data_IF_514121456527
#
_entry.id   IF_514121456527
#
_cell.length_a   1.000
_cell.length_b   1.000
_cell.length_c   1.000
_cell.angle_alpha   90.00
_cell.angle_beta   90.00
_cell.angle_gamma   90.00
#
_symmetry.space_group_name_H-M   'P 1'
#
loop_
_entity.id
_entity.type
_entity.pdbx_description
1 polymer ?
#
# COMPACT_ATOMS: atom_id res chain seq x y z
N UNK A 1 20.21 -19.08 19.37
CA UNK A 1 19.66 -18.72 20.65
C UNK A 1 17.75 -18.92 20.71
N UNK A 2 17.48 -19.41 22.05
CA UNK A 2 16.29 -19.39 22.30
C UNK A 2 14.77 -18.28 22.19
N UNK A 3 14.22 -18.12 21.87
CA UNK A 3 13.18 -17.54 21.66
C UNK A 3 12.68 -16.17 22.94
N UNK A 4 12.31 -17.43 24.26
CA UNK A 4 12.25 -17.48 24.75
C UNK A 4 13.61 -16.58 26.08
N UNK A 5 15.08 -16.85 26.16
CA UNK A 5 15.79 -16.17 26.23
C UNK A 5 15.56 -14.78 25.76
N UNK A 6 16.15 -14.13 24.35
CA UNK A 6 15.88 -12.64 24.21
C UNK A 6 14.11 -12.27 24.43
N UNK A 7 13.20 -12.83 24.84
CA UNK A 7 11.81 -12.11 25.03
C UNK A 7 11.94 -11.98 26.77
N UNK A 8 12.76 -12.40 27.37
CA UNK A 8 12.87 -12.39 29.06
C UNK A 8 14.06 -10.91 29.19
N UNK A 9 15.17 -11.06 28.30
CA UNK A 9 16.03 -9.65 27.94
C UNK A 9 15.24 -8.64 28.06
N UNK A 10 14.49 -8.47 26.67
CA UNK A 10 13.74 -7.53 26.30
C UNK A 10 12.70 -6.98 27.18
N UNK A 11 12.17 -7.63 28.05
CA UNK A 11 11.14 -7.55 28.81
C UNK A 11 12.21 -7.08 30.08
N UNK A 12 13.03 -7.51 30.87
CA UNK A 12 13.77 -7.14 32.19
C UNK A 12 14.62 -5.71 31.92
N UNK A 13 15.12 -5.77 30.63
CA UNK A 13 16.00 -4.66 30.22
C UNK A 13 15.49 -4.05 28.75
N UNK A 14 14.81 -2.59 28.81
CA UNK A 14 14.53 -2.02 27.86
C UNK A 14 15.35 -1.36 27.26
N UNK A 15 15.53 -0.87 28.14
CA UNK A 15 16.96 0.16 27.60
C UNK A 15 18.08 -0.25 26.68
N UNK A 16 18.50 -1.96 27.34
CA UNK A 16 19.64 -2.81 26.58
C UNK A 16 19.32 -3.44 25.20
N UNK A 17 17.75 -3.36 25.48
CA UNK A 17 17.29 -4.01 24.01
C UNK A 17 17.46 -2.94 23.30
N UNK A 18 16.75 -1.86 23.17
CA UNK A 18 16.67 -0.31 22.40
C UNK A 18 17.83 0.21 21.56
N UNK A 19 19.50 -0.53 22.86
CA UNK A 19 20.23 -0.30 22.18
C UNK A 19 21.23 -1.23 21.44
N UNK A 20 21.05 -2.56 21.74
CA UNK A 20 21.56 -3.53 20.86
C UNK A 20 20.64 -3.58 19.36
N UNK A 21 19.58 -3.16 19.69
CA UNK A 21 18.52 -3.47 18.43
C UNK A 21 19.20 -1.74 17.47
N UNK A 22 19.44 -1.02 17.96
CA UNK A 22 19.96 -0.07 17.51
C UNK A 22 21.40 0.02 16.69
N UNK A 23 22.58 -1.05 17.33
CA UNK A 23 23.61 -1.61 16.73
C UNK A 23 23.71 -1.99 15.69
N UNK A 24 23.04 -3.12 15.86
CA UNK A 24 22.04 -4.20 14.65
C UNK A 24 21.31 -3.63 13.67
N UNK A 25 20.83 -2.18 13.50
CA UNK A 25 20.10 -1.60 12.59
C UNK A 25 21.30 -1.15 12.13
N UNK A 26 22.16 0.02 13.20
CA UNK A 26 23.75 0.57 11.82
C UNK A 26 24.74 -0.28 11.55
N UNK A 27 25.18 -1.12 12.02
CA UNK A 27 25.96 -2.47 11.20
C UNK A 27 24.83 -3.22 10.18
N UNK A 28 23.94 -3.01 10.04
CA UNK A 28 23.10 -3.77 8.51
C UNK A 28 23.53 -2.75 7.75
N UNK A 29 23.23 -1.58 8.40
CA UNK A 29 22.97 -0.48 7.12
C UNK A 29 24.62 -0.10 7.02
N UNK A 30 25.31 -0.32 7.87
CA UNK A 30 26.74 0.13 7.37
C UNK A 30 27.38 -1.01 6.68
N UNK A 31 26.63 -2.58 6.46
CA UNK A 31 27.71 -3.40 5.75
C UNK A 31 27.61 -3.88 4.13
N UNK A 32 28.54 -4.11 3.97
CA UNK A 32 28.93 -3.76 2.29
C UNK A 32 29.31 -4.80 1.02
N UNK A 33 29.15 -6.39 2.44
CA UNK A 33 29.35 -7.81 2.08
C UNK A 33 30.58 -7.82 2.25
N UNK A 34 31.64 -7.32 2.75
CA UNK A 34 32.87 -7.65 2.85
C UNK A 34 33.55 -7.52 4.60
N UNK A 35 32.74 -6.87 5.04
CA UNK A 35 33.78 -6.48 6.81
C UNK A 35 33.41 -7.64 7.19
N UNK A 36 34.14 -8.07 8.36
CA UNK A 36 33.44 -8.36 9.99
C UNK A 36 32.40 -7.47 10.25
N UNK A 37 31.33 -7.59 11.22
CA UNK A 37 30.91 -6.64 12.20
C UNK A 37 30.95 -7.04 13.74
N UNK A 38 31.29 -6.22 14.01
CA UNK A 38 31.01 -6.21 15.90
C UNK A 38 30.35 -5.55 16.33
N UNK A 39 29.40 -6.27 17.37
CA UNK A 39 28.05 -5.76 17.71
C UNK A 39 28.49 -5.85 19.55
N UNK A 40 28.40 -4.49 20.60
CA UNK A 40 28.53 -5.19 21.79
C UNK A 40 27.51 -5.70 22.46
N UNK A 41 27.21 -6.38 22.91
CA UNK A 41 26.64 -7.06 23.64
C UNK A 41 26.08 -6.60 25.10
N UNK A 42 24.98 -6.22 25.69
CA UNK A 42 24.47 -5.85 27.03
C UNK A 42 25.03 -6.69 28.27
N UNK A 43 25.42 -6.61 29.11
CA UNK A 43 26.02 -7.17 30.20
C UNK A 43 24.48 -8.23 30.74
N UNK A 44 23.57 -7.53 30.74
CA UNK A 44 22.30 -8.11 30.88
C UNK A 44 21.99 -9.68 29.84
N UNK A 45 22.06 -9.07 28.89
CA UNK A 45 21.31 -10.24 27.84
C UNK A 45 22.76 -11.54 28.42
N UNK A 46 24.50 -11.17 28.56
CA UNK A 46 24.25 -12.70 29.36
C UNK A 46 24.58 -12.70 30.71
N UNK A 47 24.22 -11.97 31.21
CA UNK A 47 23.77 -12.48 32.81
C UNK A 47 22.45 -13.33 32.51
N UNK A 48 21.72 -13.06 32.15
CA UNK A 48 20.47 -13.23 31.45
C UNK A 48 20.38 -14.81 30.95
N UNK A 49 22.17 -15.17 30.11
CA UNK A 49 22.15 -16.30 29.87
C UNK A 49 22.89 -17.44 30.61
N UNK A 50 23.17 -16.66 31.18
CA UNK A 50 24.16 -17.49 32.52
C UNK A 50 23.10 -17.97 33.56
N UNK A 51 22.27 -17.31 34.19
CA UNK A 51 21.02 -17.83 34.73
C UNK A 51 20.72 -18.54 34.22
N UNK A 52 20.15 -19.06 33.02
CA UNK A 52 19.75 -20.07 32.81
C UNK A 52 20.71 -21.77 32.21
N UNK A 53 22.59 -21.27 32.95
CA UNK A 53 23.25 -22.13 32.70
C UNK A 53 23.79 -22.73 31.44
N UNK A 54 23.96 -21.67 30.73
CA UNK A 54 24.34 -21.43 29.58
C UNK A 54 25.63 -20.21 28.81
N UNK A 55 26.42 -20.40 28.27
CA UNK A 55 27.29 -19.22 27.81
C UNK A 55 26.84 -19.29 26.47
N UNK A 56 27.17 -17.45 25.73
CA UNK A 56 27.24 -17.52 24.40
C UNK A 56 27.66 -18.33 23.29
N UNK A 57 28.90 -18.67 23.92
CA UNK A 57 29.64 -19.62 23.22
C UNK A 57 29.62 -20.93 23.58
N UNK A 58 29.18 -21.59 24.55
CA UNK A 58 28.52 -22.60 24.07
C UNK A 58 27.09 -22.68 23.55
N UNK A 59 26.57 -22.02 23.16
CA UNK A 59 24.97 -22.06 22.32
C UNK A 59 25.99 -21.72 20.80
N UNK A 60 26.85 -21.36 20.53
CA UNK A 60 27.64 -20.52 19.00
C UNK A 60 28.32 -22.23 18.65
N UNK A 61 29.42 -22.64 19.43
CA UNK A 61 29.51 -24.19 19.21
C UNK A 61 28.51 -24.67 18.70
N UNK A 62 27.69 -25.19 19.73
CA UNK A 62 26.29 -25.94 19.10
C UNK A 62 25.63 -25.97 17.36
N UNK A 63 25.90 -24.72 16.96
CA UNK A 63 25.52 -24.25 15.79
C UNK A 63 26.60 -24.18 14.38
N UNK A 64 25.94 -24.19 13.44
CA UNK A 64 26.74 -23.91 11.68
C UNK A 64 27.63 -22.47 12.06
N UNK A 65 27.31 -21.86 12.76
CA UNK A 65 28.05 -20.14 13.92
C UNK A 65 29.37 -20.90 14.03
N UNK A 66 29.68 -21.88 14.63
CA UNK A 66 31.12 -21.87 15.45
C UNK A 66 32.18 -21.39 14.62
N UNK A 67 33.00 -20.96 15.27
CA UNK A 67 34.35 -19.96 14.82
C UNK A 67 33.84 -18.74 13.25
N UNK A 68 32.46 -18.79 13.31
CA UNK A 68 31.96 -17.67 12.55
C UNK A 68 31.88 -16.45 13.32
N UNK A 69 31.14 -16.93 14.80
CA UNK A 69 30.27 -16.18 15.26
C UNK A 69 30.86 -16.10 16.63
N UNK A 70 32.21 -15.30 17.29
CA UNK A 70 32.88 -15.21 18.44
C UNK A 70 32.53 -14.32 19.46
N UNK A 71 32.23 -14.92 20.28
CA UNK A 71 32.28 -13.51 21.55
C UNK A 71 33.83 -13.13 22.05
N UNK A 72 33.71 -11.89 22.51
CA UNK A 72 35.30 -11.73 22.86
C UNK A 72 34.56 -10.63 24.10
N UNK A 73 34.82 -10.90 25.47
CA UNK A 73 34.15 -9.84 26.85
C UNK A 73 32.68 -9.69 26.16
N UNK A 74 32.07 -8.46 25.81
CA UNK A 74 30.96 -7.83 26.06
C UNK A 74 31.04 -7.40 24.07
N UNK A 75 31.85 -8.57 23.46
CA UNK A 75 31.71 -8.02 21.98
C UNK A 75 31.38 -9.55 21.33
N UNK A 76 30.85 -9.19 20.10
CA UNK A 76 30.66 -10.60 19.32
C UNK A 76 31.51 -10.02 18.06
N UNK A 77 31.88 -10.58 17.58
CA UNK A 77 32.29 -10.52 15.87
C UNK A 77 31.52 -11.69 14.96
N UNK A 78 30.88 -11.40 14.00
CA UNK A 78 30.85 -11.70 13.69
C UNK A 78 30.96 -12.01 11.44
N UNK A 79 31.20 -12.76 11.55
CA UNK A 79 32.32 -12.90 9.93
C UNK A 79 31.45 -11.99 8.54
N UNK A 80 32.01 -11.85 7.56
CA UNK A 80 31.13 -11.10 6.81
C UNK A 80 30.41 -11.78 5.63
N UNK A 81 30.77 -13.48 6.07
CA UNK A 81 30.15 -15.01 4.98
C UNK A 81 28.64 -14.73 5.95
N UNK A 82 28.90 -14.76 7.41
CA UNK A 82 27.18 -14.95 8.05
C UNK A 82 26.32 -13.90 8.27
N UNK A 83 26.88 -12.66 7.59
CA UNK A 83 25.99 -11.40 7.82
C UNK A 83 25.82 -11.37 6.56
N UNK A 84 26.16 -11.86 5.52
CA UNK A 84 25.70 -12.06 3.97
C UNK A 84 24.95 -13.02 3.37
N UNK A 85 25.02 -14.22 4.47
CA UNK A 85 23.95 -15.07 4.54
C UNK A 85 22.79 -14.73 5.02
N UNK A 86 22.77 -13.88 5.82
CA UNK A 86 21.59 -13.47 6.45
C UNK A 86 20.53 -12.87 5.79
N UNK A 87 21.29 -11.73 5.02
CA UNK A 87 20.30 -10.48 4.49
C UNK A 87 20.75 -11.34 2.76
N UNK A 88 21.02 -12.77 2.56
CA UNK A 88 20.88 -12.97 1.40
C UNK A 88 19.79 -13.79 0.93
N UNK A 89 18.71 -13.96 1.73
CA UNK A 89 17.23 -14.11 1.24
C UNK A 89 16.14 -12.78 0.93
N UNK A 90 16.97 -11.63 1.72
CA UNK A 90 15.87 -10.63 1.98
C UNK A 90 16.20 -9.97 1.03
N UNK A 91 17.91 -10.14 0.62
CA UNK A 91 18.05 -8.86 -0.87
C UNK A 91 17.80 -9.85 -2.32
N UNK A 92 17.76 -11.15 -2.34
CA UNK A 92 16.87 -12.20 -3.18
C UNK A 92 15.15 -12.09 -3.56
N UNK A 93 14.71 -11.62 -2.53
CA UNK A 93 13.35 -11.33 -2.29
C UNK A 93 12.77 -9.71 -3.29
N UNK A 94 13.41 -8.84 -2.70
CA UNK A 94 13.94 -7.64 -2.82
C UNK A 94 14.32 -7.57 -4.67
N UNK A 95 15.13 -7.85 -5.06
CA UNK A 95 15.29 -8.15 -6.22
C UNK A 95 14.53 -8.82 -7.49
N UNK A 96 14.04 -9.80 -7.14
CA UNK A 96 12.63 -10.62 -7.39
C UNK A 96 11.41 -9.87 -7.46
N UNK A 97 11.05 -9.11 -6.90
CA UNK A 97 10.13 -8.74 -6.41
C UNK A 97 10.35 -7.57 -7.43
N UNK A 98 11.00 -6.42 -7.46
CA UNK A 98 11.53 -5.23 -8.51
C UNK A 98 11.58 -6.24 -9.53
N UNK A 99 12.51 -7.01 -10.33
CA UNK A 99 12.54 -8.11 -11.92
C UNK A 99 10.69 -7.98 -11.88
N UNK A 100 9.75 -8.53 -11.14
CA UNK A 100 8.55 -8.33 -11.41
C UNK A 100 7.81 -7.58 -11.81
N UNK A 101 7.82 -6.43 -11.26
CA UNK A 101 7.10 -5.20 -11.26
C UNK A 101 7.61 -4.50 -12.44
N UNK A 102 9.08 -4.62 -12.80
CA UNK A 102 9.35 -4.12 -14.02
C UNK A 102 9.18 -4.89 -15.11
N UNK A 103 9.29 -6.15 -15.24
CA UNK A 103 8.26 -7.02 -16.07
C UNK A 103 6.92 -6.66 -16.87
N UNK A 104 6.37 -5.93 -15.72
CA UNK A 104 4.89 -5.28 -15.85
C UNK A 104 5.03 -4.01 -16.34
N UNK A 105 5.63 -3.70 -16.50
CA UNK A 105 6.13 -1.92 -16.79
C UNK A 105 7.46 -1.61 -17.26
N UNK A 106 7.96 -2.41 -18.31
CA UNK A 106 8.86 -2.48 -19.85
C UNK A 106 9.64 -0.46 -19.84
N UNK A 107 8.07 0.37 -19.52
CA UNK A 107 8.86 1.61 -19.91
C UNK A 107 9.02 2.33 -19.01
N UNK A 108 9.21 1.35 -17.65
CA UNK A 108 10.08 2.33 -16.48
C UNK A 108 11.59 2.31 -17.06
N UNK A 109 12.43 3.12 -16.53
CA UNK A 109 13.89 3.77 -16.94
C UNK A 109 14.22 4.09 -15.85
N UNK A 110 13.82 4.19 -14.98
CA UNK A 110 14.64 4.96 -13.57
C UNK A 110 13.93 4.24 -11.90
N UNK A 111 14.76 3.87 -11.42
CA UNK A 111 14.69 3.32 -10.54
C UNK A 111 14.74 4.45 -9.17
N UNK A 112 14.74 4.82 -8.37
CA UNK A 112 15.08 6.06 -7.44
C UNK A 112 14.75 4.96 -6.03
N UNK A 113 15.79 4.45 -4.95
CA UNK A 113 16.04 3.87 -4.00
C UNK A 113 15.72 5.00 -2.81
N UNK A 114 14.67 4.79 -1.69
CA UNK A 114 14.46 5.65 -0.49
C UNK A 114 14.43 4.39 0.63
N UNK A 115 14.23 5.25 1.61
CA UNK A 115 14.11 4.65 2.66
C UNK A 115 15.89 4.30 3.69
N UNK A 116 15.39 3.19 4.88
CA UNK A 116 17.35 3.88 5.75
C UNK A 116 18.06 2.70 4.38
N UNK A 117 17.41 1.27 4.22
CA UNK A 117 17.73 0.20 3.49
C UNK A 117 18.56 0.55 2.67
N UNK A 118 18.10 1.53 1.64
CA UNK A 118 18.96 1.77 0.42
C UNK A 118 20.13 2.71 0.33
N UNK A 119 20.37 2.98 1.50
CA UNK A 119 21.27 3.19 1.60
C UNK A 119 22.81 2.15 1.76
N UNK A 120 22.27 0.63 2.52
CA UNK A 120 22.80 -0.04 2.42
C UNK A 120 24.18 -0.56 1.08
N UNK A 121 25.22 -0.49 1.07
CA UNK A 121 26.36 -0.64 -0.09
C UNK A 121 25.69 -2.39 -0.31
N UNK A 122 25.64 -3.42 0.33
CA UNK A 122 24.81 -4.56 -0.26
C UNK A 122 23.85 -4.78 -0.86
N UNK A 123 22.55 -4.07 -0.49
CA UNK A 123 21.62 -3.90 -1.93
C UNK A 123 21.56 -2.74 -2.26
N UNK A 124 22.32 -1.71 -2.63
CA UNK A 124 22.94 -0.68 -3.60
C UNK A 124 23.66 -1.70 -4.76
N UNK A 125 24.75 -2.53 -4.63
CA UNK A 125 25.40 -3.30 -5.56
C UNK A 125 24.41 -4.67 -5.76
N UNK A 126 23.44 -5.45 -5.54
CA UNK A 126 22.99 -6.16 -5.78
C UNK A 126 21.79 -5.55 -7.02
N UNK A 127 21.17 -3.91 -6.64
CA UNK A 127 20.00 -3.44 -7.44
C UNK A 127 20.73 -3.25 -8.70
N UNK A 128 22.29 -2.79 -8.60
CA UNK A 128 23.23 -2.40 -9.46
C UNK A 128 23.36 -3.43 -10.47
N UNK A 129 23.48 -4.34 -9.87
CA UNK A 129 23.80 -5.71 -11.24
C UNK A 129 22.67 -6.21 -11.55
N UNK A 130 21.66 -6.05 -10.70
CA UNK A 130 19.84 -6.87 -11.54
C UNK A 130 19.48 -6.27 -12.55
N UNK A 131 19.70 -4.83 -12.47
CA UNK A 131 19.48 -3.60 -13.66
C UNK A 131 20.26 -3.21 -14.48
N UNK A 132 20.98 -3.62 -14.80
CA UNK A 132 22.55 -2.87 -15.71
C UNK A 132 21.75 -1.40 -16.65
N UNK A 133 20.35 -1.89 -16.92
CA UNK A 133 19.80 -0.81 -18.38
C UNK A 133 19.05 0.05 -17.26
N UNK A 134 19.09 0.53 -16.31
CA UNK A 134 17.54 1.08 -15.39
C UNK A 134 18.76 2.40 -14.75
N UNK A 135 18.30 3.34 -14.80
CA UNK A 135 18.96 4.74 -13.83
C UNK A 135 18.69 4.41 -12.68
N UNK A 136 19.58 3.70 -12.00
CA UNK A 136 19.28 3.97 -10.36
C UNK A 136 19.84 5.47 -9.39
N UNK A 137 18.71 5.73 -8.95
CA UNK A 137 19.12 7.21 -7.76
C UNK A 137 18.74 6.82 -6.74
N UNK A 138 19.97 7.00 -5.60
CA UNK A 138 19.78 7.24 -4.14
C UNK A 138 19.78 8.35 -3.94
N UNK A 139 18.51 9.36 -3.51
CA UNK A 139 18.84 10.70 -3.14
C UNK A 139 19.80 10.71 -1.93
N UNK A 140 20.45 11.68 -1.38
CA UNK A 140 21.09 12.42 -0.79
C UNK A 140 20.21 12.07 0.54
N UNK A 141 20.64 11.52 1.72
CA UNK A 141 19.21 11.50 2.89
C UNK A 141 18.38 10.55 2.65
N UNK A 142 18.75 9.38 1.77
CA UNK A 142 17.85 8.20 1.86
C UNK A 142 16.42 7.73 2.53
N UNK A 143 16.84 7.81 3.88
CA UNK A 143 16.09 7.56 5.10
C UNK A 143 14.80 8.75 5.41
N UNK A 144 15.51 10.06 5.04
CA UNK A 144 14.04 11.42 4.90
C UNK A 144 13.73 11.80 3.88
N UNK A 145 13.76 11.26 2.52
CA UNK A 145 13.43 11.52 1.46
C UNK A 145 11.78 11.77 1.27
N UNK A 146 11.15 10.66 1.82
CA UNK A 146 9.99 10.46 1.92
C UNK A 146 9.07 11.76 2.75
N UNK A 147 10.02 12.31 4.15
CA UNK A 147 9.49 12.73 4.96
C UNK A 147 10.05 14.59 4.53
N UNK A 148 10.73 14.61 3.48
CA UNK A 148 11.18 15.46 2.73
C UNK A 148 10.22 16.03 1.55
N UNK A 149 9.54 15.06 0.77
CA UNK A 149 8.57 14.90 -0.23
C UNK A 149 7.37 15.75 0.47
N UNK A 150 6.97 15.21 1.52
CA UNK A 150 5.54 15.28 2.19
C UNK A 150 5.47 16.85 3.18
N UNK A 151 6.98 17.44 3.28
CA UNK A 151 6.97 18.78 3.59
C UNK A 151 6.58 19.65 2.58
N UNK A 152 7.26 19.13 1.77
CA UNK A 152 7.33 19.69 0.41
C UNK A 152 5.91 19.99 -0.49
N UNK A 153 5.53 18.79 -0.22
CA UNK A 153 3.50 18.53 -0.95
C UNK A 153 3.22 19.48 -0.15
N UNK A 154 3.14 19.33 1.07
CA UNK A 154 2.43 20.40 2.31
C UNK A 154 2.89 21.94 1.56
N UNK A 155 3.38 22.41 1.39
CA UNK A 155 3.63 23.65 1.32
C UNK A 155 3.32 23.70 -0.09
N UNK A 156 3.45 23.51 -1.19
CA UNK A 156 2.64 23.41 -2.44
C UNK A 156 2.29 22.30 -2.94
N UNK A 157 0.34 21.85 -3.32
CA UNK A 157 0.75 20.64 -3.48
C UNK A 157 0.25 20.76 -4.92
N UNK A 158 0.74 21.64 -5.65
CA UNK A 158 0.85 21.93 -7.52
C UNK A 158 1.73 20.56 -7.88
N UNK A 159 2.72 20.18 -7.23
CA UNK A 159 3.94 19.51 -7.49
C UNK A 159 3.68 18.13 -8.08
N UNK A 160 2.06 17.64 -7.68
CA UNK A 160 1.40 16.77 -8.34
C UNK A 160 0.90 16.52 -9.45
N UNK A 161 1.37 16.49 -10.35
CA UNK A 161 1.05 16.83 -11.77
C UNK A 161 0.11 15.75 -12.14
N UNK A 162 0.15 14.46 -11.75
CA UNK A 162 -1.07 13.23 -12.10
C UNK A 162 -0.77 12.32 -11.34
N UNK A 163 -1.89 11.65 -11.05
CA UNK A 163 -1.32 10.07 -10.04
C UNK A 163 -2.11 9.16 -11.03
N UNK A 164 -1.93 8.03 -11.02
CA UNK A 164 -2.27 6.79 -11.45
C UNK A 164 -3.48 5.97 -10.93
N UNK A 165 -4.68 5.44 -10.93
CA UNK A 165 -5.48 5.14 -9.83
C UNK A 165 -5.35 3.97 -9.27
N UNK A 166 -4.96 3.34 -7.85
CA UNK A 166 -4.61 2.23 -7.77
C UNK A 166 -5.99 1.32 -7.58
N UNK A 167 -6.92 1.84 -7.84
CA UNK A 167 -7.98 0.77 -8.23
C UNK A 167 -9.24 1.65 -9.00
N UNK A 168 -10.29 0.63 -9.99
CA UNK A 168 -11.14 1.19 -10.38
C UNK A 168 -12.70 1.82 -9.26
N UNK A 169 -12.84 3.07 -9.59
CA UNK A 169 -14.09 3.80 -9.32
C UNK A 169 -15.20 3.75 -9.75
N UNK A 170 -16.28 3.29 -8.80
CA UNK A 170 -17.34 3.46 -9.78
C UNK A 170 -18.93 3.74 -8.49
N UNK A 171 -20.18 3.23 -9.31
CA UNK A 171 -21.15 3.61 -8.94
C UNK A 171 -21.98 2.23 -8.81
N UNK A 172 -22.90 1.46 -7.91
CA UNK A 172 -23.85 0.72 -8.04
C UNK A 172 -24.96 1.04 -8.70
N UNK A 173 -25.21 0.33 -9.91
CA UNK A 173 -26.31 0.89 -10.38
C UNK A 173 -27.55 -0.17 -10.98
N UNK A 174 -28.46 0.00 -11.57
CA UNK A 174 -29.83 -0.64 -11.44
C UNK A 174 -29.72 -0.76 -13.25
N UNK A 175 -29.75 -1.35 -14.21
CA UNK A 175 -29.82 -1.48 -15.46
C UNK A 175 -31.18 -2.49 -15.92
N UNK A 176 -31.53 -1.70 -17.07
CA UNK A 176 -32.96 -2.67 -17.98
C UNK A 176 -32.31 -4.27 -17.53
N UNK A 177 -32.69 -5.33 -17.60
CA UNK A 177 -32.32 -6.69 -17.73
C UNK A 177 -32.55 -7.15 -19.48
N UNK A 178 -31.50 -7.63 -19.50
CA UNK A 178 -30.86 -8.23 -20.80
C UNK A 178 -30.49 -9.72 -20.58
N UNK A 179 -31.46 -10.15 -21.48
CA UNK A 179 -31.44 -11.78 -20.89
C UNK A 179 -30.26 -12.48 -21.33
N UNK A 180 -29.65 -12.10 -22.49
CA UNK A 180 -28.34 -12.61 -23.32
C UNK A 180 -27.09 -12.17 -22.66
N UNK A 181 -27.28 -10.95 -21.56
CA UNK A 181 -25.91 -10.24 -21.10
C UNK A 181 -26.19 -10.82 -19.39
N UNK A 182 -27.04 -10.51 -19.09
CA UNK A 182 -27.05 -10.61 -17.43
C UNK A 182 -27.22 -11.73 -17.30
N UNK A 183 -26.54 -12.57 -15.83
CA UNK A 183 -27.46 -13.94 -15.40
C UNK A 183 -28.45 -13.47 -14.53
N UNK A 184 -29.50 -14.75 -14.86
CA UNK A 184 -30.71 -14.45 -14.00
C UNK A 184 -30.61 -14.36 -12.56
N UNK A 185 -29.48 -14.84 -11.75
CA UNK A 185 -29.52 -14.39 -10.74
C UNK A 185 -29.19 -13.17 -10.15
N UNK A 186 -29.18 -12.27 -11.30
CA UNK A 186 -29.25 -11.02 -11.34
C UNK A 186 -30.43 -10.25 -11.17
N UNK A 187 -31.24 -10.73 -11.59
CA UNK A 187 -32.68 -10.25 -12.33
C UNK A 187 -33.71 -9.93 -11.07
N UNK A 188 -34.09 -8.72 -11.19
CA UNK A 188 -34.90 -8.49 -10.49
C UNK A 188 -36.42 -7.64 -10.95
N UNK A 189 -37.55 -7.44 -9.99
CA UNK A 189 -38.84 -6.92 -10.84
C UNK A 189 -38.43 -5.79 -9.79
N UNK A 190 -38.85 -4.51 -10.80
CA UNK A 190 -39.05 -3.08 -9.90
C UNK A 190 -39.50 -2.20 -10.83
N UNK A 191 -40.94 -2.00 -10.51
CA UNK A 191 -41.46 -0.97 -10.96
C UNK A 191 -42.34 -1.13 -12.15
N UNK A 192 -42.74 -2.55 -12.12
CA UNK A 192 -43.41 -3.69 -13.38
C UNK A 192 -42.06 -3.56 -14.33
N UNK A 193 -40.82 -3.71 -14.14
CA UNK A 193 -39.92 -3.93 -15.06
C UNK A 193 -38.84 -4.56 -14.58
N UNK A 194 -38.23 -5.29 -15.67
CA UNK A 194 -37.19 -6.14 -14.75
C UNK A 194 -35.82 -5.32 -15.28
N UNK A 195 -35.22 -5.55 -13.85
CA UNK A 195 -33.71 -4.97 -13.84
C UNK A 195 -32.30 -5.85 -13.48
N UNK A 196 -31.13 -5.35 -13.67
CA UNK A 196 -29.92 -5.92 -13.44
C UNK A 196 -28.98 -5.63 -12.35
N UNK A 197 -29.16 -5.67 -11.21
CA UNK A 197 -29.02 -4.76 -10.00
C UNK A 197 -27.67 -5.03 -9.61
N UNK A 198 -26.77 -4.30 -8.59
CA UNK A 198 -25.42 -4.50 -8.55
C UNK A 198 -24.50 -4.41 -9.77
N UNK A 199 -24.95 -3.17 -11.04
CA UNK A 199 -23.93 -3.31 -11.94
C UNK A 199 -23.16 -2.29 -11.64
N UNK A 200 -21.41 -2.47 -11.59
CA UNK A 200 -20.86 -1.57 -11.30
C UNK A 200 -20.41 -0.68 -12.83
N UNK A 201 -20.79 0.46 -12.38
CA UNK A 201 -20.75 1.47 -13.45
C UNK A 201 -19.49 2.15 -13.01
N UNK A 202 -18.04 2.17 -14.34
CA UNK A 202 -16.96 2.92 -14.05
C UNK A 202 -16.76 3.84 -14.55
N UNK A 203 -16.25 4.35 -14.02
CA UNK A 203 -15.79 6.13 -13.46
C UNK A 203 -14.74 6.36 -14.22
N UNK A 204 -13.72 5.68 -13.43
CA UNK A 204 -11.57 5.46 -13.55
C UNK A 204 -11.52 4.47 -13.57
N UNK A 205 -10.57 3.60 -14.40
CA UNK A 205 -10.13 2.58 -13.93
C UNK A 205 -8.62 2.36 -13.32
N UNK A 206 -8.15 1.40 -12.58
CA UNK A 206 -6.46 1.49 -12.15
C UNK A 206 -6.25 1.52 -13.43
N UNK A 207 -4.83 1.91 -13.23
CA UNK A 207 -4.22 2.36 -13.84
C UNK A 207 -3.96 3.35 -14.89
N UNK A 208 -5.49 4.54 -14.67
CA UNK A 208 -5.77 5.43 -15.80
C UNK A 208 -4.69 7.18 -14.65
N UNK A 209 -4.62 7.53 -15.44
CA UNK A 209 -3.62 9.23 -15.04
C UNK A 209 -4.61 10.16 -14.58
N UNK A 210 -5.20 10.33 -13.53
CA UNK A 210 -5.77 11.81 -13.09
C UNK A 210 -4.84 12.99 -12.74
N UNK A 211 -5.47 14.09 -13.27
CA UNK A 211 -5.01 15.57 -12.55
C UNK A 211 -5.36 15.89 -11.67
N UNK A 212 -5.27 16.05 -10.51
CA UNK A 212 -6.02 16.43 -9.54
C UNK A 212 -6.41 17.98 -9.41
N UNK A 213 -7.81 18.02 -9.12
CA UNK A 213 -8.50 19.06 -9.19
C UNK A 213 -8.95 19.51 -10.40
N UNK A 214 -8.30 18.76 -11.17
CA UNK A 214 -8.90 19.08 -12.67
C UNK A 214 -9.57 17.97 -13.37
N UNK A 215 -9.47 16.58 -13.15
CA UNK A 215 -10.05 15.43 -13.54
C UNK A 215 -11.50 15.51 -13.03
N UNK A 216 -12.63 15.33 -13.67
CA UNK A 216 -14.10 15.10 -13.52
C UNK A 216 -14.33 14.10 -14.31
N UNK A 217 -15.15 13.07 -13.89
CA UNK A 217 -15.97 12.21 -14.62
C UNK A 217 -17.47 12.02 -14.40
N UNK A 218 -18.49 12.29 -14.76
CA UNK A 218 -19.60 11.93 -14.54
C UNK A 218 -20.72 10.52 -15.28
N UNK A 219 -21.75 10.79 -14.88
CA UNK A 219 -22.65 9.81 -15.10
C UNK A 219 -24.19 10.02 -14.94
N UNK A 220 -25.17 9.92 -16.11
CA UNK A 220 -26.81 10.45 -15.21
C UNK A 220 -27.24 9.08 -16.23
N UNK A 221 -28.11 9.09 -14.78
CA UNK A 221 -28.90 7.79 -14.11
C UNK A 221 -30.42 7.98 -14.03
N UNK A 222 -31.28 7.43 -14.19
CA UNK A 222 -32.68 7.51 -13.68
C UNK A 222 -32.51 6.97 -12.30
N UNK A 223 -33.11 7.84 -11.55
CA UNK A 223 -33.46 7.34 -10.47
C UNK A 223 -34.48 6.45 -9.94
N UNK A 224 -34.19 5.54 -9.52
CA UNK A 224 -35.40 4.07 -9.28
C UNK A 224 -36.44 4.03 -8.03
N UNK A 225 -36.52 5.10 -7.28
CA UNK A 225 -37.34 5.26 -6.28
C UNK A 225 -37.95 7.53 -6.36
N UNK A 226 -39.07 7.05 -6.13
CA UNK A 226 -39.48 8.33 -5.83
C UNK A 226 -39.12 9.67 -5.13
N UNK A 227 -39.08 9.23 -4.22
CA UNK A 227 -38.82 10.16 -3.06
C UNK A 227 -37.05 9.96 -2.39
N UNK A 228 -36.28 9.31 -2.85
CA UNK A 228 -34.68 9.93 -2.79
C UNK A 228 -34.04 8.45 -3.50
N UNK A 229 -32.66 8.92 -3.49
CA UNK A 229 -31.77 7.81 -4.42
C UNK A 229 -30.78 7.99 -3.52
N UNK A 230 -30.26 7.10 -3.39
CA UNK A 230 -28.85 6.15 -2.69
C UNK A 230 -27.63 5.86 -3.94
N UNK A 231 -26.70 6.31 -3.88
CA UNK A 231 -25.56 6.34 -4.39
C UNK A 231 -24.52 5.87 -4.03
N UNK A 232 -24.07 4.58 -3.95
CA UNK A 232 -23.19 3.75 -3.30
C UNK A 232 -21.98 3.95 -4.16
N UNK A 233 -20.87 4.12 -3.57
CA UNK A 233 -19.76 4.51 -3.81
C UNK A 233 -18.68 3.44 -3.93
N UNK A 234 -18.07 2.58 -5.01
CA UNK A 234 -17.21 1.22 -4.88
C UNK A 234 -15.92 1.66 -5.46
N UNK A 235 -15.00 1.08 -4.74
CA UNK A 235 -13.39 0.76 -5.32
C UNK A 235 -13.50 -0.69 -5.88
N UNK A 236 -13.17 -1.14 -6.77
CA UNK A 236 -12.39 -2.37 -7.13
C UNK A 236 -10.92 -2.70 -7.36
N UNK A 237 -10.11 -3.84 -7.39
CA UNK A 237 -8.84 -4.39 -7.70
C UNK A 237 -8.72 -4.83 -8.84
N UNK A 238 -10.18 -4.72 -9.91
CA UNK A 238 -10.00 -5.31 -10.90
C UNK A 238 -10.21 -3.83 -12.11
N UNK A 239 -9.30 -4.32 -13.16
CA UNK A 239 -9.54 -3.42 -13.72
C UNK A 239 -10.97 -3.44 -14.43
N UNK A 240 -11.46 -4.42 -14.72
CA UNK A 240 -12.49 -4.52 -15.39
C UNK A 240 -13.68 -5.06 -14.40
N UNK A 241 -14.32 -4.62 -13.25
CA UNK A 241 -15.18 -5.36 -12.71
C UNK A 241 -16.47 -4.81 -13.30
N UNK A 242 -17.51 -6.19 -13.22
CA UNK A 242 -18.56 -6.04 -14.04
C UNK A 242 -19.92 -5.86 -12.78
N UNK A 243 -19.59 -6.69 -12.01
CA UNK A 243 -20.34 -6.57 -10.69
C UNK A 243 -20.20 -5.93 -9.63
N UNK A 244 -20.84 -5.00 -8.55
CA UNK A 244 -20.47 -4.20 -7.22
C UNK A 244 -19.76 -4.96 -5.87
N UNK A 245 -20.79 -6.50 -6.24
CA UNK A 245 -20.48 -7.66 -5.52
C UNK A 245 -19.86 -8.50 -6.07
N UNK A 246 -18.44 -8.60 -7.05
CA UNK A 246 -17.42 -9.66 -7.22
C UNK A 246 -16.33 -9.53 -5.57
N UNK A 247 -15.45 -10.73 -6.03
CA UNK A 247 -14.28 -10.45 -5.18
C UNK A 247 -13.50 -9.52 -5.32
N UNK A 248 -13.12 -8.71 -4.12
CA UNK A 248 -11.74 -7.71 -4.19
C UNK A 248 -12.85 -5.99 -4.26
N UNK A 249 -14.51 -6.22 -4.59
CA UNK A 249 -14.91 -4.69 -4.76
C UNK A 249 -15.17 -4.44 -3.72
N UNK A 250 -14.88 -3.46 -3.30
CA UNK A 250 -15.43 -2.93 -1.56
C UNK A 250 -16.28 -1.89 -1.39
N UNK A 251 -17.54 -1.15 -1.09
CA UNK A 251 -18.38 -0.07 -0.47
C UNK A 251 -17.18 0.82 0.02
N UNK A 252 -17.20 1.99 -0.53
CA UNK A 252 -16.51 2.77 0.56
C UNK A 252 -17.05 4.15 1.00
N UNK A 253 -18.38 4.37 0.52
CA UNK A 253 -19.36 5.04 1.26
C UNK A 253 -20.79 5.12 0.33
N UNK A 254 -21.61 5.56 0.95
CA UNK A 254 -22.84 5.99 0.07
C UNK A 254 -23.49 8.01 0.19
N UNK A 255 -24.09 8.13 -0.79
CA UNK A 255 -24.53 9.26 -0.50
C UNK A 255 -26.18 9.44 -0.83
N UNK A 256 -26.62 9.73 0.00
CA UNK A 256 -28.18 9.78 0.03
C UNK A 256 -28.92 11.40 -0.49
N UNK A 257 -29.56 11.86 -1.91
CA UNK A 257 -29.76 12.38 -2.29
C UNK A 257 -32.04 12.64 -2.08
N UNK A 258 -32.18 13.19 -1.07
CA UNK A 258 -34.05 13.30 -1.29
C UNK A 258 -34.53 13.86 -2.32
N UNK A 259 -35.22 13.48 -3.26
CA UNK A 259 -36.07 13.73 -4.17
C UNK A 259 -37.26 14.51 -4.00
N UNK A 260 -37.11 15.64 -3.64
CA UNK A 260 -38.68 16.47 -3.15
C UNK A 260 -39.53 16.70 -4.33
N UNK A 261 -40.66 15.69 -4.32
CA UNK A 261 -41.72 15.93 -4.94
C UNK A 261 -41.83 17.04 -5.80
N UNK A 262 -42.04 18.10 -7.15
CA UNK A 262 -42.68 18.56 -8.07
C UNK A 262 -43.30 18.17 -9.09
N UNK A 263 -44.50 17.51 -8.82
CA UNK A 263 -45.07 17.98 -10.08
C UNK A 263 -45.03 17.42 -11.19
N UNK A 264 -44.09 16.71 -12.24
CA UNK A 264 -43.68 15.98 -13.67
C UNK A 264 -43.36 14.17 -13.47
N UNK A 265 -44.31 13.70 -14.40
CA UNK A 265 -44.51 12.28 -14.56
C UNK A 265 -43.09 11.72 -14.67
N UNK A 266 -42.32 12.71 -14.78
CA UNK A 266 -40.82 12.23 -15.68
C UNK A 266 -39.77 11.37 -14.81
N UNK A 267 -39.64 10.52 -14.81
CA UNK A 267 -38.24 9.90 -14.01
C UNK A 267 -37.04 10.80 -13.55
N UNK A 268 -36.78 11.01 -12.17
CA UNK A 268 -35.76 12.08 -11.42
C UNK A 268 -34.43 11.40 -11.94
N UNK A 269 -33.96 12.43 -12.83
CA UNK A 269 -32.56 12.05 -13.74
C UNK A 269 -31.90 12.92 -12.85
N UNK A 270 -30.22 11.69 -12.56
CA UNK A 270 -29.52 12.33 -11.61
C UNK A 270 -28.54 12.10 -12.10
N UNK A 271 -27.71 13.30 -11.99
CA UNK A 271 -26.19 13.46 -12.12
C UNK A 271 -25.33 12.99 -11.03
N UNK A 272 -24.35 11.68 -11.44
CA UNK A 272 -23.50 11.78 -10.25
C UNK A 272 -22.17 12.12 -11.04
N UNK A 273 -21.45 12.81 -9.73
CA UNK A 273 -19.99 13.26 -10.89
C UNK A 273 -18.97 12.84 -9.68
N UNK A 274 -18.03 12.02 -9.78
CA UNK A 274 -17.18 12.56 -9.23
C UNK A 274 -15.54 13.40 -9.73
N UNK A 275 -15.05 13.72 -8.80
CA UNK A 275 -14.05 14.85 -8.80
C UNK A 275 -12.76 14.35 -8.37
N UNK A 276 -11.35 14.06 -8.66
CA UNK A 276 -10.35 13.56 -8.16
C UNK A 276 -9.64 14.86 -7.81
N UNK A 277 -9.23 14.68 -6.38
CA UNK A 277 -8.52 15.64 -5.80
C UNK A 277 -7.54 15.56 -5.18
N UNK A 278 -6.39 16.29 -4.49
CA UNK A 278 -5.14 15.47 -4.18
C UNK A 278 -5.31 14.04 -3.47
N UNK A 279 -5.93 14.43 -2.46
CA UNK A 279 -6.11 13.27 -1.58
C UNK A 279 -7.61 12.42 -1.28
N UNK A 280 -8.47 13.22 -1.88
CA UNK A 280 -9.73 13.04 -1.37
C UNK A 280 -10.44 12.34 -3.15
N UNK A 281 -11.43 11.74 -3.18
CA UNK A 281 -12.45 11.37 -3.90
C UNK A 281 -13.67 12.48 -3.53
N UNK A 282 -14.01 13.73 -4.78
CA UNK A 282 -15.45 14.02 -4.28
C UNK A 282 -16.63 13.41 -4.73
N UNK A 283 -17.51 13.62 -4.81
CA UNK A 283 -18.25 12.52 -5.32
C UNK A 283 -19.99 13.31 -5.16
N UNK A 284 -20.15 13.80 -6.20
CA UNK A 284 -21.87 14.83 -5.84
C UNK A 284 -23.04 14.24 -6.65
N UNK A 285 -23.99 13.74 -6.42
CA UNK A 285 -25.60 13.56 -6.31
C UNK A 285 -26.00 14.67 -6.56
N UNK A 286 -26.71 15.46 -8.19
CA UNK A 286 -27.60 16.60 -8.25
C UNK A 286 -28.53 15.97 -8.76
N UNK A 287 -29.75 16.28 -8.96
CA UNK A 287 -31.54 15.79 -9.59
C UNK A 287 -31.08 16.88 -10.50
N UNK A 288 -31.15 16.51 -12.09
CA UNK A 288 -31.35 17.27 -13.15
C UNK A 288 -32.63 18.41 -12.59
N UNK A 289 -32.55 19.64 -13.54
CA UNK A 289 -33.71 20.35 -13.49
C UNK A 289 -33.46 21.21 -12.08
N UNK A 290 -32.89 20.86 -11.18
CA UNK A 290 -33.10 21.51 -10.08
C UNK A 290 -31.99 21.74 -9.25
N UNK A 291 -31.87 23.11 -7.95
CA UNK A 291 -30.54 22.80 -7.38
C UNK A 291 -30.53 22.17 -6.56
N UNK A 292 -30.98 21.04 -6.49
CA UNK A 292 -30.93 19.87 -5.15
C UNK A 292 -29.68 19.07 -5.53
N UNK A 293 -28.50 19.38 -4.96
CA UNK A 293 -27.70 18.19 -4.58
C UNK A 293 -26.97 18.39 -3.72
N UNK A 294 -26.61 16.82 -3.41
CA UNK A 294 -25.84 16.95 -2.55
C UNK A 294 -24.31 15.94 -2.45
N UNK A 295 -23.47 16.72 -1.98
CA UNK A 295 -21.91 16.33 -1.88
C UNK A 295 -20.95 15.17 -0.44
N UNK A 296 -20.45 14.46 -0.85
CA UNK A 296 -19.36 13.93 -0.53
C UNK A 296 -18.23 13.65 -0.23
N UNK A 297 -17.22 13.57 1.01
CA UNK A 297 -15.71 13.28 0.35
C UNK A 297 -15.31 11.73 0.76
N UNK A 298 -14.64 11.41 -0.19
CA UNK A 298 -13.92 9.74 0.80
C UNK A 298 -12.65 10.00 0.19
N UNK A 299 -11.90 8.94 1.34
CA UNK A 299 -10.56 8.76 0.52
C UNK A 299 -10.00 7.81 -0.39
N UNK A 300 -9.12 8.16 -0.87
CA UNK A 300 -8.43 7.56 -2.03
C UNK A 300 -7.96 6.22 -1.49
N UNK A 301 -7.31 6.25 -0.37
CA UNK A 301 -6.21 5.16 -0.15
C UNK A 301 -6.98 3.91 0.49
N UNK A 302 -7.78 3.64 0.38
CA UNK A 302 -8.64 2.99 1.09
C UNK A 302 -7.74 1.21 1.46
#
# INVERSE_FOLDING_TARGET
>A
MEKSTISSFSQKSKIDDLDLKREIELKKRTFAGGNNIVITIPRELTETLEKRGRTLEQILSATVYEGKVIQKRDKINITASVMSELFEDVKEKIIQHMMELLRQHPEVNMIVMVGGFSESEFIKKAVYKAFPGKTVIIPQDARLAVVKGAVMYGHDNSVIISRSMPFTYGVSVAVPFDDIKHPESKKTLRNGSYKCENNFKVFIRAGESVIPGKTTVQHVCNASTVSSANVEIYCAKSKFPVYVDEPGSTCIGSIQLQLNDTRSSDLHTIRITMSFGSTELSVQAKAEGTNNAVMAKFNFLH
#
